data_IF_178514698261
#
_entry.id   IF_178514698261
#
_cell.length_a   1.000
_cell.length_b   1.000
_cell.length_c   1.000
_cell.angle_alpha   90.00
_cell.angle_beta   90.00
_cell.angle_gamma   90.00
#
_symmetry.space_group_name_H-M   'P 1'
#
loop_
_entity.id
_entity.type
_entity.pdbx_description
1 polymer ?
#
# COMPACT_ATOMS: atom_id res chain seq x y z
N UNK A 1 11.62 21.04 10.78
CA UNK A 1 10.73 20.55 9.77
C UNK A 1 10.31 19.08 10.17
N UNK A 2 11.03 18.09 10.67
CA UNK A 2 10.46 16.50 10.69
C UNK A 2 9.71 16.75 11.98
N UNK A 3 10.30 17.72 13.49
CA UNK A 3 9.13 17.17 14.84
C UNK A 3 8.00 18.32 14.69
N UNK A 4 8.14 19.58 13.83
CA UNK A 4 6.90 20.14 13.85
C UNK A 4 5.67 18.82 12.71
N UNK A 5 6.19 18.53 12.17
CA UNK A 5 5.64 17.53 11.00
C UNK A 5 4.97 16.43 11.77
N UNK A 6 5.78 15.87 12.78
CA UNK A 6 4.90 14.68 13.65
C UNK A 6 4.53 15.17 14.89
N UNK A 7 4.38 16.47 15.08
CA UNK A 7 3.38 17.47 16.00
C UNK A 7 1.95 17.30 15.35
N UNK A 8 1.92 17.69 13.91
CA UNK A 8 0.79 17.40 13.01
C UNK A 8 -0.10 16.77 13.02
N UNK A 9 1.01 15.35 12.83
CA UNK A 9 0.48 14.28 12.49
C UNK A 9 -0.42 13.71 13.67
N UNK A 10 0.42 13.67 14.53
CA UNK A 10 -0.04 13.31 16.54
C UNK A 10 -1.34 14.06 16.33
N UNK A 11 -1.28 15.31 16.49
CA UNK A 11 -2.58 15.91 16.85
C UNK A 11 -3.67 15.70 15.79
N UNK A 12 -3.67 15.62 14.49
CA UNK A 12 -4.30 14.53 13.88
C UNK A 12 -5.08 13.65 13.80
N UNK A 13 -4.01 12.50 14.49
CA UNK A 13 -4.54 11.33 14.81
C UNK A 13 -5.28 11.45 16.13
N UNK A 14 -5.21 11.83 17.01
CA UNK A 14 -5.92 12.35 18.24
C UNK A 14 -7.28 12.58 17.69
N UNK A 15 -7.27 12.94 16.71
CA UNK A 15 -8.91 13.63 16.49
C UNK A 15 -9.44 12.37 15.43
N UNK A 16 -8.65 11.29 15.48
CA UNK A 16 -9.19 10.14 14.38
C UNK A 16 -9.01 9.85 13.32
N UNK A 17 -7.77 10.69 12.84
CA UNK A 17 -7.26 10.28 11.44
C UNK A 17 -6.07 9.27 11.44
N UNK A 18 -6.74 8.54 10.93
CA UNK A 18 -5.46 7.17 10.43
C UNK A 18 -4.30 7.69 10.05
N UNK A 19 -3.35 7.40 9.87
CA UNK A 19 -1.94 7.99 9.31
C UNK A 19 -0.93 6.59 9.41
N UNK A 20 0.09 6.17 7.93
CA UNK A 20 1.07 5.35 7.80
C UNK A 20 1.73 5.95 7.21
N UNK A 21 3.31 5.78 7.12
CA UNK A 21 4.42 5.97 6.47
C UNK A 21 4.55 5.23 5.06
N UNK A 22 4.43 6.24 4.47
CA UNK A 22 4.35 5.15 2.64
C UNK A 22 5.90 4.83 2.02
N UNK A 23 6.56 4.85 3.43
CA UNK A 23 7.91 3.79 2.98
C UNK A 23 9.30 4.96 2.29
N UNK A 24 8.99 6.07 2.86
CA UNK A 24 9.75 7.05 2.05
C UNK A 24 10.94 7.36 3.80
N UNK A 25 10.99 6.70 4.25
CA UNK A 25 11.63 6.78 5.82
C UNK A 25 11.08 7.64 6.69
N UNK A 26 10.08 8.17 6.77
CA UNK A 26 9.77 9.29 7.38
C UNK A 26 9.38 9.39 8.99
N UNK A 27 9.47 7.76 9.48
CA UNK A 27 8.95 7.55 10.61
C UNK A 27 10.66 7.52 10.68
N UNK A 28 11.24 6.86 10.57
CA UNK A 28 13.09 6.39 11.09
C UNK A 28 13.92 7.60 10.86
N UNK A 29 13.67 8.67 9.97
CA UNK A 29 14.06 9.97 9.86
C UNK A 29 13.71 10.64 11.17
N UNK A 30 12.28 11.08 11.36
CA UNK A 30 11.53 11.62 12.33
C UNK A 30 11.97 11.26 13.55
N UNK A 31 11.94 9.83 14.26
CA UNK A 31 13.09 8.87 15.21
C UNK A 31 14.49 9.50 15.73
N UNK A 32 15.64 10.19 14.74
CA UNK A 32 16.53 10.08 14.63
C UNK A 32 17.11 11.92 14.55
N UNK A 33 15.60 12.27 14.05
CA UNK A 33 15.84 13.74 14.32
C UNK A 33 14.98 14.16 16.04
N UNK A 34 14.73 12.75 16.82
CA UNK A 34 14.08 13.29 18.37
C UNK A 34 12.85 13.60 18.45
N UNK A 35 12.25 13.65 17.39
CA UNK A 35 10.69 13.64 17.42
C UNK A 35 9.54 12.44 18.25
N UNK A 36 8.39 12.99 18.98
CA UNK A 36 7.75 12.17 19.06
C UNK A 36 6.53 10.54 18.59
N UNK A 37 7.79 9.99 17.64
CA UNK A 37 7.11 9.02 16.74
C UNK A 37 6.99 7.97 17.24
N UNK A 38 7.96 7.13 18.59
CA UNK A 38 8.35 6.15 19.02
C UNK A 38 6.78 5.72 19.69
N UNK A 39 6.54 4.22 19.82
CA UNK A 39 5.75 4.09 20.66
C UNK A 39 6.09 4.53 22.70
N UNK A 40 5.42 3.92 22.97
CA UNK A 40 5.53 3.78 24.94
C UNK A 40 6.80 3.44 25.43
N UNK A 41 7.06 2.15 24.70
CA UNK A 41 8.23 1.46 25.21
C UNK A 41 9.55 1.84 24.23
N UNK A 42 9.39 2.91 23.42
CA UNK A 42 10.57 3.02 22.69
C UNK A 42 11.35 2.10 21.53
N UNK A 43 10.68 1.06 21.61
CA UNK A 43 10.77 0.09 20.75
C UNK A 43 10.74 -0.15 19.48
N UNK A 44 9.14 0.55 19.01
CA UNK A 44 8.59 0.79 18.17
C UNK A 44 8.09 2.01 17.16
N UNK A 45 7.88 2.27 16.05
CA UNK A 45 7.61 3.57 15.85
C UNK A 45 5.71 3.68 16.29
N UNK A 46 5.32 4.16 16.58
CA UNK A 46 3.65 4.58 16.90
C UNK A 46 3.09 4.35 15.71
N UNK A 47 3.40 4.28 14.40
CA UNK A 47 2.47 3.94 13.12
C UNK A 47 3.20 3.46 12.51
N UNK A 48 2.27 2.33 11.47
CA UNK A 48 2.66 1.33 10.96
C UNK A 48 2.97 1.99 10.01
N UNK A 49 3.62 1.19 9.06
CA UNK A 49 4.30 1.77 7.26
C UNK A 49 3.01 0.54 6.51
N UNK A 50 2.50 1.35 5.23
CA UNK A 50 1.86 1.39 4.63
C UNK A 50 2.14 -0.84 4.20
N UNK A 51 3.37 -0.45 3.57
CA UNK A 51 3.73 -2.35 3.67
C UNK A 51 3.44 -3.23 4.49
N UNK A 52 3.52 -3.02 5.85
CA UNK A 52 3.04 -3.63 6.88
C UNK A 52 1.71 -3.77 7.08
N UNK A 53 0.96 -2.71 7.31
CA UNK A 53 -0.48 -2.57 7.42
C UNK A 53 -1.12 -2.70 5.98
N UNK A 54 -0.98 -2.56 5.12
CA UNK A 54 -2.03 -2.63 3.88
C UNK A 54 -1.36 -3.48 3.13
N UNK A 55 -0.47 -3.32 2.02
CA UNK A 55 -0.21 -3.98 1.11
C UNK A 55 0.13 -5.60 1.45
N UNK A 56 0.98 -5.70 3.00
CA UNK A 56 0.97 -7.51 3.11
C UNK A 56 0.02 -7.97 3.34
N UNK A 57 -1.24 -7.56 4.06
CA UNK A 57 -2.10 -8.19 4.48
C UNK A 57 -3.28 -8.63 3.69
N UNK A 58 -3.11 -7.30 2.76
CA UNK A 58 -4.00 -7.36 1.92
C UNK A 58 -3.81 -8.20 -0.15
N UNK A 59 -2.74 -7.85 0.04
CA UNK A 59 -2.45 -8.10 -1.60
C UNK A 59 -1.22 -9.62 -0.88
N UNK A 60 0.42 -8.95 -0.88
CA UNK A 60 1.09 -10.17 -1.24
C UNK A 60 1.15 -11.32 0.23
N UNK A 61 1.00 -11.35 1.17
CA UNK A 61 0.40 -12.67 1.84
C UNK A 61 -0.48 -13.49 1.02
N UNK A 62 -1.62 -12.79 0.11
CA UNK A 62 -2.50 -14.00 -1.41
C UNK A 62 -1.56 -13.86 -2.42
N UNK A 63 -0.10 -13.41 -2.39
CA UNK A 63 0.40 -13.75 -3.88
C UNK A 63 0.17 -12.20 -5.06
N UNK A 64 -1.05 -11.00 -4.57
CA UNK A 64 -0.97 -10.25 -5.51
C UNK A 64 -0.01 -9.56 -5.10
N UNK A 65 0.45 -8.99 -6.94
CA UNK A 65 1.58 -7.71 -6.80
C UNK A 65 1.56 -7.38 -7.95
N UNK A 66 2.32 -6.32 -8.48
CA UNK A 66 2.57 -5.68 -10.11
C UNK A 66 3.10 -7.11 -11.31
N UNK A 67 1.75 -7.10 -11.85
CA UNK A 67 1.85 -8.04 -12.94
C UNK A 67 2.01 -7.13 -13.94
N UNK A 68 3.01 -7.23 -14.73
CA UNK A 68 3.79 -6.26 -16.38
C UNK A 68 3.71 -7.38 -17.29
N UNK A 69 3.03 -6.89 -18.73
CA UNK A 69 3.25 -6.83 -20.07
C UNK A 69 3.92 -6.18 -20.90
N UNK A 70 4.57 -6.46 -21.88
CA UNK A 70 4.89 -5.46 -23.21
C UNK A 70 4.69 -6.26 -24.38
N UNK A 71 3.88 -5.16 -24.95
CA UNK A 71 3.67 -5.61 -26.55
C UNK A 71 5.09 -5.76 -27.58
N UNK A 72 5.50 -6.60 -27.97
CA UNK A 72 6.38 -6.58 -29.06
C UNK A 72 6.53 -5.83 -29.90
N UNK A 73 5.42 -5.99 -30.87
CA UNK A 73 4.95 -4.89 -31.76
C UNK A 73 4.70 -3.82 -32.02
N UNK A 74 5.13 -3.10 -30.86
CA UNK A 74 4.83 -1.33 -30.67
C UNK A 74 3.65 -0.78 -31.26
N UNK A 75 2.64 -2.04 -31.49
CA UNK A 75 1.36 -1.15 -31.91
C UNK A 75 0.27 -1.13 -30.95
N UNK A 76 -0.50 0.10 -30.47
CA UNK A 76 -1.61 0.44 -29.55
C UNK A 76 -2.59 -0.58 -29.79
N UNK A 77 -2.95 -0.78 -30.77
CA UNK A 77 -4.08 -2.24 -31.22
C UNK A 77 -3.64 -3.10 -30.11
N UNK A 78 -2.39 -3.90 -30.13
CA UNK A 78 -2.06 -5.26 -29.03
C UNK A 78 -2.13 -4.71 -27.79
N UNK A 79 -1.75 -3.53 -27.72
CA UNK A 79 -2.35 -3.29 -25.96
C UNK A 79 -3.67 -3.71 -25.35
N UNK A 80 -4.85 -2.56 -26.40
CA UNK A 80 -6.61 -2.76 -26.19
C UNK A 80 -6.92 -4.22 -26.30
N UNK A 81 -6.50 -5.03 -27.15
CA UNK A 81 -6.38 -6.35 -26.82
C UNK A 81 -6.15 -7.05 -26.13
N UNK A 82 -4.89 -6.98 -25.06
CA UNK A 82 -4.14 -7.81 -24.12
C UNK A 82 -5.25 -6.90 -22.59
N UNK A 83 -5.49 -5.88 -22.90
CA UNK A 83 -6.86 -5.24 -21.60
C UNK A 83 -7.68 -6.32 -22.10
N UNK A 84 -8.34 -6.44 -22.76
CA UNK A 84 -9.62 -7.02 -23.17
C UNK A 84 -9.60 -8.35 -22.78
N UNK A 85 -8.60 -9.26 -23.08
CA UNK A 85 -7.74 -10.42 -22.61
C UNK A 85 -7.97 -10.27 -20.75
N UNK A 86 -7.18 -9.62 -20.35
CA UNK A 86 -7.11 -9.09 -18.90
C UNK A 86 -8.44 -9.30 -18.08
N UNK A 87 -9.10 -8.51 -18.82
CA UNK A 87 -10.30 -8.35 -18.00
C UNK A 87 -11.25 -9.62 -17.80
N UNK A 88 -11.65 -10.17 -19.11
CA UNK A 88 -11.97 -11.04 -19.25
C UNK A 88 -11.79 -12.17 -18.55
N UNK A 89 -10.69 -12.58 -18.03
CA UNK A 89 -9.82 -13.89 -17.26
C UNK A 89 -10.14 -13.54 -15.43
N UNK A 90 -9.97 -12.22 -15.54
CA UNK A 90 -9.78 -11.59 -14.25
C UNK A 90 -11.74 -11.62 -13.63
N UNK A 91 -12.56 -11.29 -14.58
CA UNK A 91 -13.83 -11.46 -14.27
C UNK A 91 -14.24 -12.82 -14.01
N UNK A 92 -13.56 -13.71 -14.75
CA UNK A 92 -13.90 -15.25 -14.59
C UNK A 92 -13.26 -15.89 -13.54
N UNK A 93 -12.19 -15.86 -12.95
CA UNK A 93 -11.31 -15.50 -12.17
C UNK A 93 -11.97 -15.64 -9.99
N UNK A 94 -12.76 -14.08 -10.78
CA UNK A 94 -13.34 -12.93 -9.52
C UNK A 94 -14.83 -14.06 -9.12
N UNK A 95 -15.84 -15.15 -10.28
CA UNK A 95 -16.51 -15.51 -9.97
C UNK A 95 -16.34 -16.68 -9.24
N UNK A 96 -15.14 -17.44 -8.83
CA UNK A 96 -14.38 -18.37 -8.47
C UNK A 96 -13.40 -17.84 -6.96
N UNK A 97 -13.33 -17.03 -7.08
CA UNK A 97 -12.06 -16.44 -6.08
C UNK A 97 -13.16 -16.33 -4.52
N UNK A 98 -12.56 -16.55 -3.26
CA UNK A 98 -12.87 -16.36 -1.78
C UNK A 98 -13.01 -14.98 -1.94
N UNK A 99 -13.86 -14.57 -0.77
CA UNK A 99 -14.30 -13.36 -0.24
C UNK A 99 -13.35 -12.61 -0.22
N UNK A 100 -11.72 -13.25 0.70
CA UNK A 100 -11.05 -12.60 1.24
C UNK A 100 -9.91 -11.80 0.24
N UNK A 101 -9.67 -12.21 -1.43
CA UNK A 101 -9.29 -11.92 -1.76
C UNK A 101 -10.08 -10.93 -3.39
N UNK A 102 -11.53 -11.02 -3.25
CA UNK A 102 -12.34 -10.35 -4.56
C UNK A 102 -12.21 -8.57 -4.66
N UNK A 103 -11.69 -8.13 -3.48
CA UNK A 103 -12.03 -6.59 -3.21
C UNK A 103 -10.30 -6.20 -4.01
N UNK A 104 -9.08 -6.91 -4.11
CA UNK A 104 -7.94 -7.28 -5.00
C UNK A 104 -8.16 -7.59 -6.38
N UNK A 105 -9.52 -8.32 -7.13
CA UNK A 105 -9.50 -7.92 -8.34
C UNK A 105 -10.99 -7.58 -8.83
N UNK A 106 -11.63 -6.82 -7.69
CA UNK A 106 -12.37 -5.68 -8.95
C UNK A 106 -11.75 -4.69 -9.49
#
# INVERSE_FOLDING_TARGET
TLKRHVKAVNALVENGMYFFDYGNAFLLESSRAGAEIMDEDGELFRYPSYVQDIMGPMCFDYGFGPFRWVCASGDGADLDKTDAIAQEILEGLMAKAPKEIREQMD
#
